data_IF_580415848074
#
_entry.id   IF_580415848074
#
_cell.length_a   1.000
_cell.length_b   1.000
_cell.length_c   1.000
_cell.angle_alpha   90.00
_cell.angle_beta   90.00
_cell.angle_gamma   90.00
#
_symmetry.space_group_name_H-M   'P 1'
#
loop_
_entity.id
_entity.type
_entity.pdbx_description
1 polymer ?
2 polymer ?
3 non-polymer ?
4 non-polymer ?
5 non-polymer ?
6 non-polymer ?
7 non-polymer ?
8 water ?
#
# COMPACT_ATOMS: atom_id res chain seq x y z
N UNK A 1 -18.57 20.82 14.96
CA UNK A 1 -17.24 20.36 14.43
C UNK A 1 -17.39 19.91 12.96
N UNK A 2 -16.30 20.03 12.19
CA UNK A 2 -16.30 19.63 10.79
C UNK A 2 -15.07 18.76 10.51
N UNK A 3 -15.28 17.81 9.62
CA UNK A 3 -14.29 16.76 9.36
C UNK A 3 -13.02 17.29 8.70
N UNK A 4 -13.13 18.40 7.96
CA UNK A 4 -11.98 18.92 7.22
C UNK A 4 -10.99 19.63 8.16
N UNK A 5 -11.47 20.02 9.33
CA UNK A 5 -10.60 20.58 10.36
C UNK A 5 -10.27 19.54 11.42
N UNK A 6 -8.99 19.21 11.54
CA UNK A 6 -8.51 18.40 12.66
C UNK A 6 -9.17 17.00 12.67
N UNK A 7 -9.64 16.58 11.51
CA UNK A 7 -10.36 15.30 11.33
C UNK A 7 -11.68 15.23 12.12
N UNK A 8 -12.24 16.41 12.40
CA UNK A 8 -13.45 16.50 13.20
C UNK A 8 -13.27 16.03 14.64
N UNK A 9 -12.02 15.90 15.07
CA UNK A 9 -11.70 15.31 16.38
C UNK A 9 -11.73 13.77 16.39
N UNK A 10 -12.07 13.16 15.27
CA UNK A 10 -12.24 11.70 15.21
C UNK A 10 -10.87 11.01 15.16
N UNK A 11 -10.76 9.85 15.77
CA UNK A 11 -9.54 9.07 15.66
C UNK A 11 -9.35 8.52 14.24
N UNK A 12 -10.44 8.09 13.62
CA UNK A 12 -10.42 7.49 12.28
C UNK A 12 -11.32 8.28 11.31
N UNK A 13 -12.46 7.75 10.92
CA UNK A 13 -13.24 8.34 9.84
C UNK A 13 -14.31 9.29 10.38
N UNK A 14 -14.71 10.24 9.55
CA UNK A 14 -15.57 11.38 9.95
C UNK A 14 -16.60 11.70 8.87
N UNK A 15 -17.87 11.79 9.24
CA UNK A 15 -18.95 12.24 8.33
C UNK A 15 -19.59 13.53 8.85
N UNK A 16 -19.81 14.48 7.95
CA UNK A 16 -20.61 15.68 8.25
C UNK A 16 -22.08 15.36 7.99
N UNK A 17 -22.95 15.82 8.88
CA UNK A 17 -24.39 15.62 8.75
C UNK A 17 -25.16 16.94 8.81
N UNK A 18 -26.38 16.92 8.29
CA UNK A 18 -27.23 18.10 8.17
C UNK A 18 -27.47 18.78 9.53
N UNK A 19 -26.87 19.96 9.69
CA UNK A 19 -26.89 20.69 10.97
C UNK A 19 -25.46 20.87 11.45
N UNK A 20 -25.28 21.34 12.68
CA UNK A 20 -23.94 21.35 13.28
C UNK A 20 -23.60 19.93 13.74
N UNK A 21 -23.83 18.91 12.90
CA UNK A 21 -23.66 17.51 13.31
C UNK A 21 -22.49 16.81 12.65
N UNK A 22 -21.76 16.05 13.46
CA UNK A 22 -20.61 15.23 13.00
C UNK A 22 -20.73 13.81 13.59
N UNK A 23 -20.53 12.79 12.75
CA UNK A 23 -20.43 11.41 13.21
C UNK A 23 -19.01 10.87 12.89
N UNK A 24 -18.34 10.35 13.90
CA UNK A 24 -17.11 9.60 13.71
C UNK A 24 -17.43 8.13 13.47
N UNK A 25 -16.55 7.45 12.74
CA UNK A 25 -16.70 6.03 12.51
C UNK A 25 -15.36 5.34 12.62
N UNK A 26 -15.40 4.02 12.72
CA UNK A 26 -14.22 3.20 12.82
C UNK A 26 -14.25 2.10 11.75
N UNK A 27 -13.05 1.71 11.34
CA UNK A 27 -12.83 0.63 10.38
C UNK A 27 -13.37 -0.66 10.95
N UNK A 28 -13.68 -1.61 10.07
CA UNK A 28 -13.99 -2.96 10.51
C UNK A 28 -12.92 -3.43 11.46
N UNK A 29 -13.32 -4.17 12.49
CA UNK A 29 -12.38 -4.69 13.48
C UNK A 29 -12.14 -3.70 14.62
N UNK A 30 -12.92 -2.61 14.65
CA UNK A 30 -12.87 -1.58 15.69
C UNK A 30 -14.31 -1.16 16.03
N UNK A 31 -14.52 -0.68 17.25
CA UNK A 31 -15.79 -0.07 17.64
C UNK A 31 -15.52 1.32 18.25
N UNK A 32 -16.51 2.19 18.14
CA UNK A 32 -16.41 3.56 18.56
C UNK A 32 -16.76 3.64 20.03
N UNK A 33 -15.96 4.36 20.79
CA UNK A 33 -16.21 4.50 22.21
C UNK A 33 -17.26 5.57 22.46
N UNK A 34 -17.74 5.64 23.70
CA UNK A 34 -18.79 6.61 24.13
C UNK A 34 -18.39 8.08 24.04
N UNK A 35 -17.09 8.36 23.95
CA UNK A 35 -16.63 9.74 23.65
C UNK A 35 -17.02 10.18 22.23
N UNK A 36 -17.41 9.22 21.40
CA UNK A 36 -17.88 9.52 20.07
C UNK A 36 -16.76 9.75 19.08
N UNK A 37 -15.52 9.54 19.50
CA UNK A 37 -14.34 9.84 18.66
C UNK A 37 -13.31 8.72 18.59
N UNK A 38 -13.11 7.99 19.68
CA UNK A 38 -12.05 7.00 19.78
C UNK A 38 -12.50 5.64 19.24
N UNK A 39 -11.52 4.88 18.72
CA UNK A 39 -11.75 3.57 18.17
C UNK A 39 -10.92 2.56 18.95
N UNK A 40 -11.53 1.47 19.38
CA UNK A 40 -10.82 0.42 20.08
C UNK A 40 -10.98 -0.89 19.29
N UNK A 41 -9.91 -1.69 19.15
CA UNK A 41 -10.02 -3.00 18.47
C UNK A 41 -11.04 -3.95 19.09
N UNK A 42 -11.76 -4.67 18.22
CA UNK A 42 -12.71 -5.68 18.62
C UNK A 42 -12.23 -7.11 18.23
N UNK A 43 -11.09 -7.19 17.54
CA UNK A 43 -10.51 -8.46 17.08
C UNK A 43 -9.05 -8.52 17.46
N UNK A 44 -8.45 -9.71 17.33
CA UNK A 44 -7.05 -9.91 17.73
C UNK A 44 -6.09 -9.15 16.83
N UNK A 45 -6.38 -9.13 15.53
CA UNK A 45 -5.50 -8.53 14.53
C UNK A 45 -6.17 -7.48 13.67
N UNK A 46 -6.47 -6.31 14.29
CA UNK A 46 -7.10 -5.25 13.56
C UNK A 46 -6.12 -4.66 12.54
N UNK A 47 -6.64 -4.11 11.46
CA UNK A 47 -5.76 -3.53 10.45
C UNK A 47 -4.91 -2.40 11.02
N UNK A 48 -3.72 -2.20 10.46
CA UNK A 48 -2.95 -1.00 10.75
C UNK A 48 -2.29 -0.95 12.12
N UNK A 49 -2.29 -2.07 12.84
CA UNK A 49 -1.61 -2.17 14.13
C UNK A 49 -0.57 -3.28 14.02
N UNK A 50 0.55 -3.09 14.72
CA UNK A 50 1.72 -3.98 14.65
C UNK A 50 1.82 -4.75 15.95
N UNK A 51 1.34 -6.00 15.95
CA UNK A 51 1.25 -6.82 17.15
C UNK A 51 2.49 -6.82 18.01
N UNK A 52 3.68 -6.99 17.44
CA UNK A 52 4.86 -7.08 18.32
C UNK A 52 5.13 -5.77 19.06
N UNK A 53 4.73 -4.65 18.46
CA UNK A 53 4.86 -3.35 19.14
C UNK A 53 3.70 -3.07 20.11
N UNK A 54 2.49 -3.51 19.76
CA UNK A 54 1.34 -3.38 20.65
C UNK A 54 1.58 -4.19 21.94
N UNK A 55 2.15 -5.38 21.81
CA UNK A 55 2.59 -6.14 22.98
C UNK A 55 3.77 -5.45 23.69
N UNK A 56 4.66 -4.86 22.91
CA UNK A 56 5.79 -4.00 23.36
C UNK A 56 7.12 -4.69 23.13
N UNK B 1 14.96 -0.65 -1.93
CA UNK B 1 15.01 0.56 -1.08
C UNK B 1 16.46 1.03 -0.91
N UNK B 2 16.73 2.28 -1.25
CA UNK B 2 18.05 2.93 -1.06
C UNK B 2 18.02 3.83 0.16
N UNK B 3 19.02 3.68 1.04
CA UNK B 3 19.18 4.59 2.15
C UNK B 3 18.30 4.33 3.38
N UNK B 4 17.66 3.17 3.43
CA UNK B 4 16.77 2.82 4.55
C UNK B 4 17.46 1.90 5.55
N UNK B 5 16.66 1.06 6.23
CA UNK B 5 17.14 0.09 7.19
C UNK B 5 16.34 -1.18 7.08
N UNK B 6 16.82 -2.24 7.69
CA UNK B 6 16.04 -3.46 7.78
C UNK B 6 14.76 -3.16 8.58
N UNK B 7 13.62 -3.57 8.04
CA UNK B 7 12.39 -3.54 8.80
C UNK B 7 12.46 -4.67 9.79
N UNK B 8 12.47 -4.36 11.11
CA UNK B 8 12.54 -5.49 12.04
C UNK B 8 11.43 -6.50 11.79
N UNK B 9 11.76 -7.79 11.82
CA UNK B 9 10.81 -8.85 11.49
C UNK B 9 9.49 -8.67 12.25
N UNK B 10 8.39 -8.64 11.51
CA UNK B 10 7.06 -8.42 12.11
C UNK B 10 6.60 -6.98 12.18
N UNK B 11 7.50 -6.02 11.91
CA UNK B 11 7.14 -4.61 11.98
C UNK B 11 6.60 -4.05 10.67
N UNK B 12 6.67 -4.85 9.60
CA UNK B 12 6.04 -4.49 8.33
C UNK B 12 5.06 -5.62 7.92
N UNK B 13 4.07 -5.94 8.79
CA UNK B 13 3.37 -7.21 8.66
C UNK B 13 2.38 -7.29 7.46
N UNK B 14 2.14 -6.14 6.84
CA UNK B 14 1.27 -6.04 5.68
C UNK B 14 2.02 -6.17 4.35
N UNK B 15 3.34 -6.22 4.41
CA UNK B 15 4.15 -6.30 3.21
C UNK B 15 3.92 -7.64 2.51
N UNK B 16 3.70 -7.59 1.20
CA UNK B 16 3.57 -8.79 0.37
C UNK B 16 4.78 -8.87 -0.58
N UNK B 17 5.25 -10.09 -0.82
CA UNK B 17 6.22 -10.39 -1.89
C UNK B 17 5.48 -11.17 -2.97
N UNK B 18 5.54 -10.65 -4.18
CA UNK B 18 4.99 -11.31 -5.34
C UNK B 18 6.11 -12.02 -6.10
N UNK B 19 5.85 -13.28 -6.43
CA UNK B 19 6.79 -14.14 -7.15
C UNK B 19 6.17 -14.55 -8.49
N UNK B 20 7.01 -14.75 -9.51
CA UNK B 20 6.51 -15.37 -10.77
C UNK B 20 7.54 -16.44 -11.15
N UNK B 21 7.07 -17.67 -11.31
CA UNK B 21 7.96 -18.86 -11.35
C UNK B 21 9.07 -18.94 -10.22
N UNK B 22 8.71 -18.53 -9.02
CA UNK B 22 9.65 -18.47 -7.90
C UNK B 22 10.59 -17.28 -7.87
N UNK B 23 10.60 -16.45 -8.91
CA UNK B 23 11.48 -15.29 -8.98
C UNK B 23 10.73 -14.05 -8.46
N UNK B 24 11.47 -13.23 -7.73
CA UNK B 24 11.01 -11.93 -7.25
C UNK B 24 10.46 -11.05 -8.37
N UNK B 25 9.20 -10.62 -8.24
CA UNK B 25 8.58 -9.77 -9.23
C UNK B 25 8.38 -8.34 -8.70
N UNK B 26 7.71 -8.25 -7.56
CA UNK B 26 7.23 -6.96 -7.05
C UNK B 26 6.82 -7.11 -5.61
N UNK B 27 6.53 -5.98 -4.99
CA UNK B 27 5.87 -5.97 -3.70
C UNK B 27 4.37 -5.76 -3.81
N UNK B 28 3.74 -5.73 -2.64
CA UNK B 28 2.30 -5.50 -2.53
C UNK B 28 1.93 -5.19 -1.08
N UNK B 29 0.65 -4.90 -0.86
CA UNK B 29 0.12 -4.61 0.47
C UNK B 29 -1.14 -5.41 0.71
N UNK B 30 -1.16 -6.15 1.81
CA UNK B 30 -2.34 -6.86 2.26
C UNK B 30 -3.30 -5.85 2.88
N UNK B 31 -4.55 -5.86 2.45
CA UNK B 31 -5.56 -4.95 3.03
C UNK B 31 -6.72 -5.65 3.74
N UNK B 32 -6.83 -6.95 3.50
CA UNK B 32 -7.63 -7.83 4.36
C UNK B 32 -7.16 -9.25 4.05
N UNK B 33 -7.86 -10.28 4.51
CA UNK B 33 -7.33 -11.65 4.40
C UNK B 33 -7.22 -12.26 2.98
N UNK B 34 -7.93 -11.73 2.00
CA UNK B 34 -7.84 -12.27 0.64
C UNK B 34 -7.44 -11.25 -0.43
N UNK B 35 -7.29 -9.98 -0.06
CA UNK B 35 -6.98 -8.94 -1.02
C UNK B 35 -5.63 -8.24 -0.80
N UNK B 36 -4.91 -8.05 -1.89
CA UNK B 36 -3.60 -7.41 -1.94
C UNK B 36 -3.65 -6.28 -2.96
N UNK B 37 -3.11 -5.14 -2.60
CA UNK B 37 -2.97 -4.03 -3.54
C UNK B 37 -1.51 -3.97 -4.03
N UNK B 38 -1.32 -3.87 -5.34
CA UNK B 38 0.00 -3.73 -5.96
C UNK B 38 -0.06 -2.69 -7.11
N UNK B 39 0.95 -2.71 -8.00
CA UNK B 39 1.05 -1.78 -9.13
C UNK B 39 0.73 -2.53 -10.38
N UNK B 40 -0.11 -1.91 -11.22
CA UNK B 40 -0.47 -2.47 -12.52
C UNK B 40 0.76 -2.82 -13.35
N UNK B 41 1.78 -1.96 -13.32
CA UNK B 41 2.95 -2.16 -14.19
C UNK B 41 3.73 -3.43 -13.87
N UNK B 42 3.47 -4.02 -12.71
CA UNK B 42 4.12 -5.24 -12.31
C UNK B 42 3.75 -6.40 -13.22
N UNK B 43 2.65 -6.26 -13.95
CA UNK B 43 2.08 -7.35 -14.73
C UNK B 43 2.21 -7.12 -16.24
N UNK B 44 3.01 -6.13 -16.66
CA UNK B 44 3.10 -5.77 -18.08
C UNK B 44 3.68 -6.92 -18.94
N UNK B 45 4.54 -7.76 -18.36
CA UNK B 45 5.20 -8.81 -19.14
C UNK B 45 4.89 -10.22 -18.65
N UNK B 46 3.76 -10.42 -17.99
CA UNK B 46 3.43 -11.74 -17.46
C UNK B 46 3.02 -12.65 -18.61
N UNK B 47 3.60 -13.84 -18.65
CA UNK B 47 3.28 -14.81 -19.68
C UNK B 47 2.32 -15.83 -19.11
N UNK B 48 2.73 -16.53 -18.06
CA UNK B 48 1.80 -17.45 -17.40
C UNK B 48 1.18 -16.80 -16.16
N UNK B 49 -0.08 -16.39 -16.32
CA UNK B 49 -0.84 -15.77 -15.24
C UNK B 49 -1.08 -16.74 -14.11
N UNK B 50 -0.90 -18.03 -14.35
CA UNK B 50 -1.24 -19.05 -13.36
C UNK B 50 -0.10 -19.39 -12.42
N UNK B 51 1.07 -18.79 -12.64
CA UNK B 51 2.26 -19.00 -11.79
C UNK B 51 2.60 -17.81 -10.90
N UNK B 52 1.61 -16.96 -10.62
CA UNK B 52 1.81 -15.82 -9.73
C UNK B 52 1.53 -16.25 -8.30
N UNK B 53 2.47 -15.97 -7.41
CA UNK B 53 2.36 -16.32 -5.99
C UNK B 53 2.54 -15.07 -5.14
N UNK B 54 1.73 -14.95 -4.08
CA UNK B 54 1.88 -13.91 -3.07
C UNK B 54 2.34 -14.54 -1.77
N UNK B 55 3.40 -14.00 -1.18
CA UNK B 55 3.91 -14.46 0.10
C UNK B 55 3.72 -13.36 1.15
N UNK B 56 3.08 -13.75 2.25
CA UNK B 56 2.92 -12.93 3.45
C UNK B 56 3.79 -13.45 4.56
N UNK B 57 4.12 -12.57 5.50
CA UNK B 57 4.95 -12.90 6.65
C UNK B 57 6.40 -13.16 6.26
N UNK B 58 6.81 -12.67 5.09
CA UNK B 58 8.17 -12.85 4.62
C UNK B 58 9.05 -11.79 5.27
N UNK B 59 10.33 -12.13 5.44
CA UNK B 59 11.29 -11.20 6.00
C UNK B 59 12.69 -11.39 5.36
N UNK B 60 13.27 -12.57 5.60
CA UNK B 60 14.62 -12.92 5.12
C UNK B 60 14.46 -13.98 4.03
N UNK B 61 14.76 -13.59 2.81
CA UNK B 61 14.58 -14.46 1.63
C UNK B 61 15.49 -15.68 1.59
N UNK B 62 16.49 -15.70 2.46
CA UNK B 62 17.46 -16.78 2.49
C UNK B 62 17.03 -17.96 3.33
N UNK B 63 16.00 -17.79 4.16
CA UNK B 63 15.64 -18.84 5.10
C UNK B 63 14.15 -18.95 5.27
N UNK B 64 13.70 -20.12 5.64
CA UNK B 64 12.30 -20.36 5.93
C UNK B 64 12.17 -20.49 7.46
N UNK B 65 11.39 -19.60 8.09
CA UNK B 65 11.22 -19.68 9.55
C UNK B 65 9.82 -20.12 10.02
N UNK B 66 8.91 -20.37 9.07
CA UNK B 66 7.60 -20.89 9.40
C UNK B 66 6.51 -19.83 9.52
N UNK B 67 6.87 -18.55 9.51
CA UNK B 67 5.87 -17.47 9.57
C UNK B 67 5.34 -17.09 8.18
N UNK B 68 6.02 -17.59 7.15
CA UNK B 68 5.68 -17.24 5.78
C UNK B 68 4.40 -17.97 5.41
N UNK B 69 3.56 -17.30 4.64
CA UNK B 69 2.35 -17.92 4.08
C UNK B 69 2.25 -17.58 2.60
N UNK B 70 2.18 -18.63 1.77
CA UNK B 70 2.13 -18.48 0.32
C UNK B 70 0.75 -18.78 -0.21
N UNK B 71 0.32 -17.97 -1.18
CA UNK B 71 -0.95 -18.17 -1.82
C UNK B 71 -0.83 -17.93 -3.31
N UNK B 72 -1.60 -18.66 -4.07
CA UNK B 72 -1.75 -18.37 -5.48
C UNK B 72 -2.60 -17.12 -5.67
N UNK B 73 -2.25 -16.35 -6.69
CA UNK B 73 -3.02 -15.17 -7.04
C UNK B 73 -4.11 -15.64 -8.02
N UNK B 74 -5.36 -15.55 -7.60
CA UNK B 74 -6.51 -16.02 -8.38
C UNK B 74 -7.01 -14.98 -9.39
N UNK B 75 -6.85 -13.71 -9.05
CA UNK B 75 -7.28 -12.62 -9.92
C UNK B 75 -6.34 -11.43 -9.82
N UNK B 76 -6.07 -10.82 -10.95
CA UNK B 76 -5.38 -9.54 -11.02
C UNK B 76 -6.30 -8.55 -11.72
N UNK B 77 -6.73 -7.53 -11.00
CA UNK B 77 -7.71 -6.57 -11.50
C UNK B 77 -7.02 -5.21 -11.69
N UNK B 78 -7.11 -4.71 -12.92
CA UNK B 78 -6.43 -3.51 -13.33
C UNK B 78 -7.46 -2.55 -13.92
N UNK B 79 -7.33 -1.26 -13.61
CA UNK B 79 -8.33 -0.34 -14.12
C UNK B 79 -8.22 -0.18 -15.63
N UNK B 80 -9.36 0.10 -16.27
CA UNK B 80 -9.44 0.26 -17.75
C UNK B 80 -8.54 1.38 -18.26
N UNK B 81 -8.27 2.34 -17.40
CA UNK B 81 -7.54 3.53 -17.80
C UNK B 81 -6.01 3.35 -17.80
N UNK B 82 -5.52 2.24 -17.25
CA UNK B 82 -4.09 1.93 -17.26
C UNK B 82 -3.69 1.43 -18.64
N UNK B 83 -2.61 1.99 -19.18
CA UNK B 83 -2.03 1.53 -20.44
C UNK B 83 -0.68 0.88 -20.20
N UNK B 84 -0.52 -0.40 -20.55
CA UNK B 84 0.79 -1.02 -20.32
C UNK B 84 1.96 -0.23 -20.91
N UNK B 85 3.05 -0.16 -20.15
CA UNK B 85 4.25 0.55 -20.60
C UNK B 85 4.23 2.03 -20.25
N UNK B 86 3.21 2.47 -19.52
CA UNK B 86 3.10 3.86 -19.11
C UNK B 86 2.91 3.95 -17.58
N UNK B 87 2.72 5.17 -17.07
CA UNK B 87 2.79 5.43 -15.62
C UNK B 87 1.44 5.71 -14.93
N UNK B 88 0.44 6.22 -15.65
CA UNK B 88 -0.80 6.70 -15.01
C UNK B 88 -1.69 5.52 -14.59
N UNK B 89 -2.42 5.68 -13.49
CA UNK B 89 -3.34 4.67 -12.98
C UNK B 89 -2.60 3.38 -12.62
N UNK B 90 -1.46 3.53 -11.93
CA UNK B 90 -0.59 2.38 -11.67
C UNK B 90 -1.03 1.60 -10.42
N UNK B 91 -2.12 0.86 -10.56
CA UNK B 91 -2.69 0.11 -9.43
C UNK B 91 -3.27 -1.23 -9.90
N UNK B 92 -3.16 -2.24 -9.03
CA UNK B 92 -3.76 -3.56 -9.28
C UNK B 92 -4.32 -4.09 -7.99
N UNK B 93 -5.45 -4.75 -8.10
CA UNK B 93 -6.06 -5.42 -6.96
C UNK B 93 -6.05 -6.92 -7.22
N UNK B 94 -5.43 -7.63 -6.28
CA UNK B 94 -5.16 -9.03 -6.40
C UNK B 94 -6.03 -9.78 -5.39
N UNK B 95 -6.74 -10.81 -5.88
CA UNK B 95 -7.48 -11.74 -5.03
C UNK B 95 -6.67 -13.00 -4.85
N UNK B 96 -6.47 -13.40 -3.59
CA UNK B 96 -5.72 -14.61 -3.30
C UNK B 96 -6.67 -15.83 -3.42
N UNK B 97 -6.14 -17.00 -3.76
CA UNK B 97 -6.98 -18.20 -3.96
C UNK B 97 -7.59 -18.67 -2.66
N UNK B 98 -6.92 -18.38 -1.54
CA UNK B 98 -7.37 -18.76 -0.23
C UNK B 98 -6.91 -17.67 0.74
N UNK B 99 -7.73 -17.35 1.77
CA UNK B 99 -7.30 -16.30 2.68
C UNK B 99 -5.99 -16.65 3.36
N UNK B 100 -5.18 -15.65 3.66
CA UNK B 100 -4.08 -15.83 4.61
C UNK B 100 -4.66 -15.83 6.02
N UNK B 101 -3.87 -16.36 6.97
CA UNK B 101 -4.28 -16.44 8.37
C UNK B 101 -3.58 -15.29 9.09
N UNK B 102 -4.36 -14.42 9.72
CA UNK B 102 -3.78 -13.34 10.46
C UNK B 102 -3.04 -13.85 11.67
N UNK B 103 -1.83 -13.33 11.84
CA UNK B 103 -0.90 -13.70 12.93
C UNK B 103 -0.09 -12.50 13.35
N UNK B 104 0.81 -12.63 14.33
CA UNK B 104 1.69 -11.53 14.69
C UNK B 104 2.53 -11.02 13.50
N UNK B 105 2.72 -11.87 12.48
CA UNK B 105 3.58 -11.53 11.36
C UNK B 105 2.84 -11.26 10.06
N UNK B 106 1.51 -11.38 10.11
CA UNK B 106 0.65 -11.21 8.93
C UNK B 106 -0.58 -10.43 9.37
N UNK B 107 -0.61 -9.15 8.99
CA UNK B 107 -1.64 -8.19 9.42
C UNK B 107 -1.94 -7.26 8.25
N UNK B 108 -3.23 -6.99 7.97
CA UNK B 108 -3.50 -6.04 6.88
C UNK B 108 -3.27 -4.61 7.26
N UNK B 109 -2.93 -3.82 6.26
CA UNK B 109 -2.93 -2.35 6.39
C UNK B 109 -4.35 -1.83 6.15
N UNK B 110 -4.79 -0.81 6.89
CA UNK B 110 -6.14 -0.28 6.68
C UNK B 110 -6.23 0.50 5.36
N UNK B 111 -7.20 0.14 4.52
CA UNK B 111 -7.55 0.97 3.37
C UNK B 111 -8.48 2.06 3.89
N UNK B 112 -8.05 3.33 3.80
CA UNK B 112 -8.82 4.40 4.42
C UNK B 112 -10.00 4.80 3.57
N UNK B 113 -11.00 5.42 4.20
CA UNK B 113 -12.00 6.17 3.45
C UNK B 113 -11.31 7.29 2.65
N UNK B 114 -11.86 7.64 1.48
CA UNK B 114 -11.28 8.68 0.60
C UNK B 114 -11.19 10.04 1.31
N UNK B 115 -12.28 10.47 1.96
CA UNK B 115 -12.29 11.76 2.64
C UNK B 115 -11.21 11.86 3.72
N UNK B 116 -11.14 10.84 4.58
CA UNK B 116 -10.13 10.80 5.62
C UNK B 116 -8.75 10.90 4.98
N UNK B 117 -8.55 10.15 3.89
CA UNK B 117 -7.23 10.13 3.24
C UNK B 117 -6.89 11.48 2.59
N UNK B 118 -7.86 12.09 1.92
CA UNK B 118 -7.65 13.37 1.23
C UNK B 118 -7.53 14.54 2.20
N UNK B 119 -8.32 14.52 3.27
CA UNK B 119 -8.41 15.65 4.19
C UNK B 119 -7.41 15.59 5.32
N UNK B 120 -6.94 14.39 5.66
CA UNK B 120 -6.10 14.22 6.85
C UNK B 120 -4.77 13.52 6.53
N UNK B 121 -4.84 12.31 5.93
CA UNK B 121 -3.61 11.51 5.70
C UNK B 121 -2.65 12.20 4.74
N UNK B 122 -3.19 12.93 3.77
CA UNK B 122 -2.41 13.56 2.73
C UNK B 122 -1.52 14.71 3.27
N UNK B 123 -1.80 15.16 4.49
CA UNK B 123 -1.02 16.21 5.16
C UNK B 123 -0.10 15.68 6.24
N UNK B 124 -0.09 14.36 6.44
CA UNK B 124 0.93 13.75 7.27
C UNK B 124 2.21 13.75 6.43
N UNK B 125 3.25 14.42 6.92
CA UNK B 125 4.44 14.66 6.13
C UNK B 125 5.19 13.37 5.77
N UNK B 126 5.52 12.55 6.76
CA UNK B 126 6.30 11.36 6.54
C UNK B 126 5.49 10.05 6.58
N UNK B 127 5.91 9.12 5.73
CA UNK B 127 5.31 7.81 5.59
C UNK B 127 6.40 6.79 5.26
N UNK B 128 6.11 5.52 5.48
CA UNK B 128 7.07 4.43 5.28
C UNK B 128 6.84 3.72 3.96
N UNK B 129 7.95 3.51 3.23
CA UNK B 129 7.95 2.68 2.04
C UNK B 129 8.90 1.52 2.28
N UNK B 130 8.56 0.37 1.72
CA UNK B 130 9.27 -0.85 2.03
C UNK B 130 9.30 -1.84 0.87
N UNK B 131 10.29 -2.74 0.92
CA UNK B 131 10.42 -3.78 -0.08
C UNK B 131 11.80 -4.44 -0.10
N UNK B 132 11.90 -5.43 -0.98
CA UNK B 132 13.12 -6.20 -1.19
C UNK B 132 13.81 -5.77 -2.48
N UNK B 133 13.61 -4.52 -2.89
CA UNK B 133 14.23 -4.01 -4.08
C UNK B 133 15.73 -3.70 -3.90
N UNK B 134 16.27 -3.06 -4.92
CA UNK B 134 17.68 -2.73 -5.02
C UNK B 134 18.09 -1.83 -3.86
N UNK B 135 19.23 -2.14 -3.26
CA UNK B 135 19.80 -1.32 -2.18
C UNK B 135 20.57 -0.12 -2.72
N UNK B 136 20.87 -0.14 -4.03
CA UNK B 136 21.63 0.91 -4.75
C UNK B 136 21.13 0.87 -6.17
N UNK B 137 21.13 2.02 -6.83
CA UNK B 137 20.90 2.04 -8.26
C UNK B 137 21.96 1.17 -8.95
N UNK B 138 21.51 0.32 -9.86
CA UNK B 138 22.36 -0.66 -10.56
C UNK B 138 23.03 -1.67 -9.63
N UNK B 139 22.39 -1.93 -8.47
CA UNK B 139 22.92 -2.80 -7.44
C UNK B 139 22.04 -4.01 -7.15
N UNK B 140 22.52 -4.87 -6.27
CA UNK B 140 21.81 -6.07 -5.85
C UNK B 140 20.57 -5.73 -5.00
N UNK B 141 19.53 -6.56 -5.12
CA UNK B 141 18.32 -6.46 -4.30
C UNK B 141 18.59 -6.96 -2.90
N UNK B 142 17.72 -6.58 -1.96
CA UNK B 142 17.88 -6.89 -0.55
C UNK B 142 17.44 -8.29 -0.24
N UNK B 143 18.13 -8.97 0.67
CA UNK B 143 17.68 -10.28 1.18
C UNK B 143 16.76 -10.16 2.38
N UNK B 144 16.90 -9.09 3.15
CA UNK B 144 15.99 -8.78 4.24
C UNK B 144 15.09 -7.58 3.88
N UNK B 145 13.85 -7.59 4.38
CA UNK B 145 12.92 -6.53 4.05
C UNK B 145 13.45 -5.19 4.52
N UNK B 146 13.50 -4.21 3.65
CA UNK B 146 13.93 -2.87 4.01
C UNK B 146 12.77 -1.88 4.10
N UNK B 147 12.95 -0.84 4.92
CA UNK B 147 11.96 0.22 5.09
C UNK B 147 12.64 1.59 5.14
N UNK B 148 11.95 2.61 4.65
CA UNK B 148 12.47 3.97 4.52
C UNK B 148 11.34 4.97 4.85
N UNK B 149 11.65 5.97 5.68
CA UNK B 149 10.70 7.07 5.97
C UNK B 149 10.92 8.16 4.95
N UNK B 150 9.86 8.57 4.24
CA UNK B 150 9.98 9.55 3.18
C UNK B 150 8.92 10.64 3.35
N UNK B 151 9.30 11.90 3.09
CA UNK B 151 8.34 13.00 3.11
C UNK B 151 7.64 13.24 1.79
N UNK B 152 6.36 13.57 1.91
CA UNK B 152 5.47 13.79 0.76
C UNK B 152 5.54 15.25 0.36
N UNK B 153 5.48 15.49 -0.94
CA UNK B 153 5.46 16.85 -1.49
C UNK B 153 4.13 17.11 -2.16
N UNK B 154 3.61 18.34 -2.05
CA UNK B 154 2.53 18.75 -2.96
C UNK B 154 3.05 18.74 -4.39
N UNK B 155 2.19 18.45 -5.36
CA UNK B 155 2.67 18.23 -6.72
C UNK B 155 3.32 19.48 -7.33
N UNK B 156 2.74 20.66 -7.07
CA UNK B 156 3.35 21.93 -7.54
C UNK B 156 4.80 22.03 -7.04
N UNK B 157 5.02 21.68 -5.76
CA UNK B 157 6.37 21.72 -5.19
C UNK B 157 7.30 20.67 -5.77
N UNK B 158 6.76 19.48 -6.06
CA UNK B 158 7.56 18.44 -6.69
C UNK B 158 8.11 18.87 -8.04
N UNK B 159 7.24 19.48 -8.85
CA UNK B 159 7.60 19.93 -10.21
C UNK B 159 8.63 21.06 -10.13
N UNK B 160 8.40 21.99 -9.21
CA UNK B 160 9.33 23.10 -8.97
C UNK B 160 10.69 22.60 -8.47
N UNK B 161 10.68 21.66 -7.54
CA UNK B 161 11.91 21.14 -6.96
C UNK B 161 12.64 20.07 -7.79
N UNK B 162 12.02 19.61 -8.89
CA UNK B 162 12.63 18.54 -9.69
C UNK B 162 13.42 19.09 -10.89
N UNK B 163 14.57 18.48 -11.17
CA UNK B 163 15.47 18.92 -12.25
C UNK B 163 16.68 18.01 -12.38
N UNK B 168 10.38 14.00 -18.16
CA UNK B 168 9.61 12.95 -17.47
C UNK B 168 8.14 12.91 -17.92
N UNK B 169 7.48 11.76 -17.71
CA UNK B 169 6.02 11.82 -17.82
C UNK B 169 5.43 12.85 -16.86
N UNK B 170 4.18 13.22 -17.06
CA UNK B 170 3.49 14.13 -16.14
C UNK B 170 3.24 13.50 -14.78
N UNK B 171 3.22 14.34 -13.73
CA UNK B 171 2.76 13.94 -12.41
C UNK B 171 1.27 14.26 -12.38
N UNK B 172 0.44 13.23 -12.47
CA UNK B 172 -1.00 13.43 -12.59
C UNK B 172 -1.67 13.48 -11.22
N UNK B 173 -2.99 13.69 -11.24
CA UNK B 173 -3.78 13.74 -10.01
C UNK B 173 -3.89 12.34 -9.39
N UNK B 174 -3.44 11.33 -10.13
CA UNK B 174 -3.46 9.93 -9.67
C UNK B 174 -2.10 9.50 -9.11
N UNK B 175 -1.25 10.49 -8.83
CA UNK B 175 0.10 10.31 -8.35
C UNK B 175 0.47 11.32 -7.27
N UNK B 176 1.53 11.04 -6.52
CA UNK B 176 2.21 12.05 -5.70
C UNK B 176 3.68 11.70 -5.58
N UNK B 177 4.48 12.73 -5.34
CA UNK B 177 5.90 12.57 -5.09
C UNK B 177 6.19 12.46 -3.61
N UNK B 178 7.23 11.69 -3.32
CA UNK B 178 7.77 11.59 -1.99
C UNK B 178 9.23 11.18 -1.99
N UNK B 179 9.95 11.60 -0.97
CA UNK B 179 11.36 11.25 -0.85
C UNK B 179 12.27 12.47 -0.78
N UNK B 180 13.43 12.36 -1.46
CA UNK B 180 14.56 13.28 -1.36
C UNK B 180 15.20 13.46 -2.73
N UNK B 181 15.59 14.70 -3.04
CA UNK B 181 16.22 15.04 -4.32
C UNK B 181 17.76 15.05 -4.29
N UNK B 182 18.36 14.64 -3.17
CA UNK B 182 19.83 14.64 -3.01
C UNK B 182 20.50 13.30 -3.30
N UNK B 183 19.74 12.35 -3.85
CA UNK B 183 20.30 11.05 -4.26
C UNK B 183 20.65 10.08 -3.14
N UNK B 184 20.16 10.33 -1.93
CA UNK B 184 20.51 9.48 -0.77
C UNK B 184 19.49 8.39 -0.39
N UNK B 185 18.21 8.63 -0.71
CA UNK B 185 17.12 7.83 -0.15
C UNK B 185 15.94 7.76 -1.12
N UNK B 186 15.48 6.55 -1.42
CA UNK B 186 14.44 6.34 -2.44
C UNK B 186 13.94 4.90 -2.38
N UNK B 187 12.79 4.66 -3.00
CA UNK B 187 12.38 3.31 -3.32
C UNK B 187 12.91 3.05 -4.74
N UNK B 188 12.96 1.78 -5.14
CA UNK B 188 13.56 1.40 -6.41
C UNK B 188 12.67 0.40 -7.18
N UNK B 189 13.09 0.09 -8.40
CA UNK B 189 12.41 -0.84 -9.31
C UNK B 189 11.73 -2.03 -8.62
N UNK B 190 12.52 -2.75 -7.85
CA UNK B 190 12.09 -4.03 -7.27
C UNK B 190 11.14 -3.87 -6.10
N UNK B 191 10.98 -2.63 -5.65
CA UNK B 191 10.01 -2.29 -4.59
C UNK B 191 8.62 -2.00 -5.17
N UNK B 192 8.53 -1.85 -6.49
CA UNK B 192 7.30 -1.53 -7.17
C UNK B 192 6.16 -2.36 -6.60
N UNK B 193 5.00 -1.71 -6.43
CA UNK B 193 3.79 -2.32 -5.92
C UNK B 193 3.68 -2.36 -4.42
N UNK B 194 4.78 -2.06 -3.72
CA UNK B 194 4.78 -2.09 -2.28
C UNK B 194 4.10 -0.88 -1.64
N UNK B 195 3.91 -0.93 -0.32
CA UNK B 195 3.21 0.09 0.43
C UNK B 195 3.97 1.38 0.65
N UNK B 196 3.22 2.46 0.56
CA UNK B 196 3.51 3.75 1.17
C UNK B 196 2.44 3.89 2.27
N UNK B 197 2.87 3.74 3.52
CA UNK B 197 2.00 3.57 4.69
C UNK B 197 2.14 4.78 5.61
N UNK B 198 1.00 5.31 6.03
CA UNK B 198 0.95 6.56 6.77
C UNK B 198 0.30 6.34 8.14
N UNK B 199 1.00 6.79 9.18
CA UNK B 199 0.52 6.66 10.55
C UNK B 199 -0.37 7.85 10.93
N UNK B 200 -1.47 7.56 11.61
CA UNK B 200 -2.32 8.61 12.15
C UNK B 200 -3.00 8.09 13.41
N UNK B 201 -2.70 8.76 14.53
CA UNK B 201 -3.29 8.47 15.82
C UNK B 201 -3.33 6.97 16.14
N UNK B 202 -2.16 6.34 16.00
CA UNK B 202 -1.93 4.98 16.49
C UNK B 202 -2.19 3.89 15.49
N UNK B 203 -2.56 4.26 14.26
CA UNK B 203 -2.96 3.28 13.25
C UNK B 203 -2.34 3.64 11.92
N UNK B 204 -2.00 2.59 11.15
CA UNK B 204 -1.42 2.77 9.81
C UNK B 204 -2.40 2.50 8.68
N UNK B 205 -2.26 3.31 7.62
CA UNK B 205 -3.15 3.31 6.48
C UNK B 205 -2.39 3.28 5.15
N UNK B 206 -3.01 2.67 4.13
CA UNK B 206 -2.45 2.72 2.78
C UNK B 206 -2.75 4.02 2.04
N UNK B 207 -1.68 4.78 1.76
CA UNK B 207 -1.78 6.04 1.01
C UNK B 207 -1.15 6.04 -0.37
N UNK B 208 -0.16 5.17 -0.58
CA UNK B 208 0.51 5.13 -1.86
C UNK B 208 0.99 3.76 -2.23
N UNK B 209 1.35 3.62 -3.50
CA UNK B 209 1.92 2.42 -4.05
C UNK B 209 3.23 2.79 -4.76
N UNK B 210 4.32 2.08 -4.44
CA UNK B 210 5.61 2.32 -5.14
C UNK B 210 5.38 2.15 -6.64
N UNK B 211 5.64 3.21 -7.41
CA UNK B 211 5.24 3.22 -8.81
C UNK B 211 6.39 3.49 -9.79
N UNK B 212 6.95 4.69 -9.76
CA UNK B 212 7.98 5.05 -10.74
C UNK B 212 8.89 6.19 -10.30
N UNK B 213 9.91 6.42 -11.10
CA UNK B 213 10.82 7.54 -10.92
C UNK B 213 11.85 7.51 -12.07
N UNK B 214 12.85 8.38 -11.99
CA UNK B 214 13.95 8.45 -12.99
C UNK B 214 15.19 7.86 -12.36
N UNK B 215 15.44 6.57 -12.56
CA UNK B 215 16.55 5.88 -11.90
C UNK B 215 16.29 5.96 -10.41
N UNK B 216 16.95 5.12 -9.60
CA UNK B 216 16.71 5.09 -8.17
C UNK B 216 17.64 6.01 -7.39
N UNK B 217 17.07 6.90 -6.58
CA UNK B 217 17.85 7.86 -5.82
C UNK B 217 18.71 8.73 -6.75
N UNK B 218 18.09 9.20 -7.83
CA UNK B 218 18.74 10.10 -8.79
C UNK B 218 18.69 11.52 -8.25
N UNK B 219 19.86 12.16 -8.14
CA UNK B 219 19.88 13.56 -7.72
C UNK B 219 18.96 14.41 -8.59
N UNK B 220 18.22 15.31 -7.97
CA UNK B 220 17.27 16.15 -8.65
C UNK B 220 15.89 15.54 -8.86
N UNK B 221 15.69 14.29 -8.38
CA UNK B 221 14.40 13.60 -8.63
C UNK B 221 13.85 12.90 -7.38
N UNK B 222 12.52 12.83 -7.33
CA UNK B 222 11.79 12.16 -6.25
C UNK B 222 11.15 10.87 -6.76
N UNK B 223 10.82 9.97 -5.84
CA UNK B 223 9.97 8.82 -6.16
C UNK B 223 8.57 9.27 -6.41
N UNK B 224 7.88 8.57 -7.31
CA UNK B 224 6.50 8.86 -7.63
C UNK B 224 5.63 7.65 -7.24
N UNK B 225 4.52 7.97 -6.55
CA UNK B 225 3.65 6.98 -5.90
C UNK B 225 2.21 7.13 -6.41
N UNK B 226 1.54 6.00 -6.59
CA UNK B 226 0.13 6.01 -7.01
C UNK B 226 -0.66 6.57 -5.84
N UNK B 227 -1.54 7.52 -6.12
CA UNK B 227 -2.29 8.20 -5.07
C UNK B 227 -3.55 7.37 -4.83
N UNK B 228 -3.44 6.47 -3.85
CA UNK B 228 -4.47 5.48 -3.55
C UNK B 228 -5.86 6.06 -3.22
N UNK B 229 -5.90 7.27 -2.64
CA UNK B 229 -7.19 7.92 -2.34
C UNK B 229 -8.13 8.03 -3.55
N UNK B 230 -7.57 8.09 -4.77
CA UNK B 230 -8.39 8.21 -5.96
C UNK B 230 -9.11 6.92 -6.30
N UNK B 231 -8.68 5.82 -5.66
CA UNK B 231 -9.15 4.48 -6.01
C UNK B 231 -9.95 3.77 -4.94
N UNK B 232 -10.27 4.43 -3.83
CA UNK B 232 -10.94 3.73 -2.71
C UNK B 232 -12.29 3.09 -3.10
N UNK B 233 -13.14 3.88 -3.75
CA UNK B 233 -14.47 3.40 -4.17
C UNK B 233 -14.35 2.31 -5.24
N UNK B 234 -13.39 2.46 -6.16
CA UNK B 234 -13.09 1.43 -7.17
C UNK B 234 -12.69 0.10 -6.53
N UNK B 235 -11.78 0.16 -5.55
CA UNK B 235 -11.33 -1.03 -4.84
C UNK B 235 -12.47 -1.65 -4.03
N UNK B 236 -13.21 -0.80 -3.32
CA UNK B 236 -14.28 -1.30 -2.45
C UNK B 236 -15.35 -2.04 -3.25
N UNK B 237 -15.73 -1.48 -4.39
CA UNK B 237 -16.70 -2.12 -5.26
C UNK B 237 -16.21 -3.49 -5.73
N UNK B 238 -14.96 -3.56 -6.16
CA UNK B 238 -14.40 -4.81 -6.65
C UNK B 238 -14.32 -5.88 -5.56
N UNK B 239 -13.98 -5.48 -4.34
CA UNK B 239 -13.92 -6.44 -3.24
C UNK B 239 -15.28 -7.04 -2.87
N UNK B 240 -16.38 -6.42 -3.30
CA UNK B 240 -17.72 -6.98 -3.09
C UNK B 240 -18.17 -7.87 -4.26
N UNK B 241 -17.36 -7.94 -5.31
CA UNK B 241 -17.73 -8.66 -6.53
C UNK B 241 -17.36 -10.13 -6.49
N UNK B 242 -18.10 -10.95 -7.21
CA UNK B 242 -17.76 -12.37 -7.35
C UNK B 242 -16.56 -12.52 -8.27
N UNK B 243 -15.70 -13.49 -7.98
CA UNK B 243 -14.64 -13.85 -8.89
C UNK B 243 -15.16 -14.24 -10.28
N UNK B 244 -14.33 -14.01 -11.31
CA UNK B 244 -14.64 -14.39 -12.67
C UNK B 244 -13.57 -15.34 -13.20
N UNK B 245 -13.94 -16.24 -14.14
CA UNK B 245 -12.88 -17.08 -14.70
C UNK B 245 -11.79 -16.24 -15.40
N UNK B 246 -10.55 -16.71 -15.35
CA UNK B 246 -9.41 -16.01 -15.95
C UNK B 246 -8.78 -15.03 -14.98
N UNK B 247 -7.45 -15.04 -14.89
CA UNK B 247 -6.73 -14.31 -13.86
C UNK B 247 -6.88 -12.83 -14.08
N UNK B 248 -6.46 -12.34 -15.24
CA UNK B 248 -6.54 -10.90 -15.51
C UNK B 248 -7.99 -10.45 -15.70
N UNK B 249 -8.36 -9.37 -15.03
CA UNK B 249 -9.62 -8.67 -15.26
C UNK B 249 -9.34 -7.19 -15.40
N UNK B 250 -9.75 -6.60 -16.53
CA UNK B 250 -9.74 -5.16 -16.64
C UNK B 250 -11.12 -4.66 -16.21
N UNK B 251 -11.13 -3.72 -15.26
CA UNK B 251 -12.38 -3.23 -14.68
C UNK B 251 -12.48 -1.74 -14.96
N UNK B 252 -13.68 -1.24 -15.30
CA UNK B 252 -13.80 0.17 -15.63
C UNK B 252 -13.41 1.08 -14.47
N UNK B 253 -12.71 2.14 -14.81
CA UNK B 253 -12.43 3.20 -13.88
C UNK B 253 -12.93 4.49 -14.54
N UNK B 254 -13.64 5.36 -13.79
CA UNK B 254 -13.99 5.28 -12.40
C UNK B 254 -14.97 4.14 -12.09
X LIG C 1 -9.78 -8.11 21.33
X LIG D 1 -18.81 14.02 4.62
X LIG D 1 -20.07 13.46 5.12
X LIG D 1 -18.22 13.04 3.69
X LIG D 1 -17.89 14.35 5.70
X LIG D 1 -19.09 15.29 3.93
X LIG E 1 1.64 -0.13 15.95
X LIG E 1 0.57 -0.94 16.31
X LIG E 1 1.14 1.29 16.00
X LIG E 1 0.24 1.49 14.91
X LIG E 1 2.31 2.27 16.09
X LIG E 1 3.37 2.02 15.17
X LIG F 1 10.86 2.99 -13.93
X LIG F 1 10.31 -0.27 -12.86
X LIG F 1 8.12 3.09 -14.53
X LIG F 1 10.38 3.93 -14.85
X LIG F 1 11.30 3.12 -10.32
X LIG F 1 5.80 2.32 -14.35
X LIG F 1 8.48 7.21 -16.86
X LIG F 1 11.61 4.08 -9.34
X LIG F 1 10.87 4.11 -8.12
X LIG F 1 12.88 5.92 -8.47
X LIG F 1 12.65 5.05 -9.50
X LIG F 1 9.97 2.12 -13.31
X LIG F 1 10.56 1.12 -12.34
X LIG F 1 8.61 2.18 -13.60
X LIG F 1 9.91 1.24 -11.04
X LIG F 1 10.27 2.22 -10.09
X LIG F 1 9.42 -1.07 -12.27
X LIG F 1 10.94 -0.69 -13.79
X LIG F 1 9.02 3.98 -15.14
X LIG F 1 6.79 3.24 -14.87
X LIG F 1 9.56 2.25 -8.87
X LIG F 1 8.52 4.90 -16.03
X LIG F 1 9.86 3.15 -7.91
X LIG F 1 9.34 6.04 -16.36
X LIG F 1 12.18 5.90 -7.33
X LIG F 1 11.20 5.05 -7.12
X LIG G 1 11.90 -16.27 5.06
X LIG H 1 5.47 7.09 14.19
X LIG I 1 -6.21 -17.03 -17.36
X LIG J 1 2.71 -15.68 15.23
X LIG J 1 1.42 -15.13 15.82
X LIG J 1 2.55 -17.13 15.00
X LIG J 1 3.83 -15.47 16.17
X LIG J 1 3.14 -15.13 13.93
X LIG K 1 8.59 -4.42 -12.50
X LIG K 1 8.78 -5.86 -12.66
X LIG K 1 7.21 -4.16 -12.14
X LIG K 1 8.84 -3.70 -13.74
X LIG K 1 9.50 -3.94 -11.44
X LIG L 1 -20.91 -9.04 -9.08
X LIG L 1 -20.40 -10.17 -8.30
X LIG L 1 -22.08 -9.48 -9.85
X LIG L 1 -21.29 -7.97 -8.17
X LIG L 1 -19.90 -8.54 -10.01
X LIG M 1 -1.32 17.94 -4.21
X LIG M 1 -1.68 17.28 -2.97
X LIG M 1 -2.46 17.90 -5.10
X LIG M 1 -0.17 17.30 -4.83
X LIG M 1 -0.98 19.33 -3.87
#
# INVERSE_FOLDING_TARGET
LICVNENGGCEQYCSDHTGTKRSCRCHEGYSLLADGVSCTPTVEYPCGKIPILEKRNASKPQGR
IVGGKVCPKGECPWQVLLLVNGAQLCGGTLINTIWVVSAAHCFDKIKNWRNLIAVLGEHDLSEHDGDEQSRRVAQVIIPSTYVPGTTNHDIALLRLHQPVVLTDHVVPLCLPERTFSERTLAFVRFSLVSGWGQLLDRGATALELMVLNVPRLMTQDCLQQSRKVGDSPNITEYMFCAGYSDGSKDSCKGDSGGPHATHYRGTWYLTGIVSWGQGCATVGHFGVYTRVSQYIEWLQKLMRSEPRPGVLLRAPFP
CL CL
SO4 S O1 O2 O3 O4
GOL C1 O1 C2 O2 C3 O3
7LX C4 C6 C7 C8 C15 C17 C20 C21 C22 C24 C26 C1 C2 C3 N5 C9 O10 O11 C12 O13 C14 O16 C18 C19 N23 C25
CA CA
CL CL
CL CL
SO4 S O1 O2 O3 O4
SO4 S O1 O2 O3 O4
SO4 S O1 O2 O3 O4
SO4 S O1 O2 O3 O4
#
